data_IF_934370769655
#
_entry.id   IF_934370769655
#
_cell.length_a   1.000
_cell.length_b   1.000
_cell.length_c   1.000
_cell.angle_alpha   90.00
_cell.angle_beta   90.00
_cell.angle_gamma   90.00
#
_symmetry.space_group_name_H-M   'P 1'
#
loop_
_entity.id
_entity.type
_entity.pdbx_description
1 polymer ?
#
# COMPACT_ATOMS: atom_id res chain seq x y z
N UNK A 1 17.38 17.04 9.89
CA UNK A 1 18.26 16.01 9.66
C UNK A 1 17.51 14.46 9.91
N UNK A 2 16.96 13.91 8.59
CA UNK A 2 16.15 12.83 8.69
C UNK A 2 16.77 11.70 9.42
N UNK A 3 16.62 11.08 10.42
CA UNK A 3 17.69 9.98 10.43
C UNK A 3 17.47 8.85 9.40
N UNK A 4 18.73 8.57 8.83
CA UNK A 4 19.38 7.31 7.72
C UNK A 4 18.71 5.94 8.38
N UNK A 5 17.91 5.55 8.02
CA UNK A 5 17.89 4.44 8.46
C UNK A 5 18.75 3.08 8.55
N UNK A 6 19.19 1.91 9.57
CA UNK A 6 20.40 1.37 9.39
C UNK A 6 20.12 0.72 7.70
N UNK A 7 21.25 -0.14 7.07
CA UNK A 7 20.56 -0.60 6.16
C UNK A 7 20.82 -2.16 6.44
N UNK A 8 19.16 -2.33 6.42
CA UNK A 8 18.76 -3.94 6.74
C UNK A 8 17.93 -4.37 7.79
N UNK A 9 17.18 -2.59 8.51
CA UNK A 9 15.71 -2.69 8.96
C UNK A 9 14.67 -1.87 8.23
N UNK A 10 14.48 -2.70 7.69
CA UNK A 10 12.52 -2.00 6.77
C UNK A 10 11.73 -2.51 7.68
N UNK A 11 10.37 -2.30 8.19
CA UNK A 11 9.41 -2.53 8.95
C UNK A 11 8.74 -3.55 8.19
N UNK A 12 7.91 -4.35 8.92
CA UNK A 12 7.63 -5.78 8.79
C UNK A 12 6.00 -5.94 8.68
N UNK A 13 5.57 -6.12 8.55
CA UNK A 13 3.82 -6.39 8.26
C UNK A 13 3.74 -7.17 10.25
N UNK A 14 2.67 -5.92 10.61
CA UNK A 14 1.84 -5.10 10.53
C UNK A 14 2.29 -3.56 9.88
N UNK A 15 3.24 -3.28 10.34
CA UNK A 15 3.94 -1.91 10.45
C UNK A 15 3.87 -1.72 8.82
N UNK A 16 3.58 -0.96 8.40
CA UNK A 16 3.92 0.06 6.58
C UNK A 16 5.22 0.73 6.30
N UNK A 17 5.25 -0.24 5.28
CA UNK A 17 7.27 0.27 4.79
C UNK A 17 6.28 1.84 3.95
N UNK A 18 6.72 3.31 3.88
CA UNK A 18 6.86 4.37 3.45
C UNK A 18 7.02 4.00 1.25
N UNK A 19 6.41 4.58 0.75
CA UNK A 19 6.00 4.25 -0.90
C UNK A 19 8.32 4.65 -0.65
N UNK A 20 8.74 5.43 -0.25
CA UNK A 20 9.82 5.77 -0.79
C UNK A 20 11.21 5.23 -0.56
N UNK A 21 10.35 3.91 -0.05
CA UNK A 21 11.68 3.17 0.97
C UNK A 21 11.48 1.66 -0.02
N UNK A 22 10.35 1.56 -0.65
CA UNK A 22 9.76 0.35 -1.45
C UNK A 22 11.16 -0.37 -1.98
N UNK A 23 11.98 0.45 -1.97
CA UNK A 23 13.37 -0.56 -3.13
C UNK A 23 14.22 -1.33 -2.11
N UNK A 24 13.92 -1.15 -0.49
CA UNK A 24 14.98 -1.67 0.52
C UNK A 24 14.64 -3.37 0.61
N UNK A 25 13.39 -3.47 0.54
CA UNK A 25 13.34 -5.14 0.76
C UNK A 25 13.77 -5.60 -0.41
N UNK A 26 14.57 -6.88 -0.60
CA UNK A 26 14.49 -8.14 -1.45
C UNK A 26 13.87 -8.56 -2.02
N UNK A 27 13.76 -9.06 -3.62
CA UNK A 27 12.42 -9.75 -4.00
C UNK A 27 11.83 -10.65 -2.96
N UNK A 28 10.67 -10.80 -3.19
CA UNK A 28 9.93 -11.96 -2.50
C UNK A 28 9.56 -11.50 -1.22
N UNK A 29 10.32 -10.26 -0.61
CA UNK A 29 10.25 -10.41 0.62
C UNK A 29 8.30 -9.93 0.89
N UNK A 30 7.98 -9.87 2.19
CA UNK A 30 6.53 -9.76 2.78
C UNK A 30 6.74 -8.23 3.31
N UNK A 31 6.00 -6.91 2.77
CA UNK A 31 5.67 -5.79 3.37
C UNK A 31 4.56 -5.46 3.66
N UNK A 32 4.54 -4.35 4.18
CA UNK A 32 2.82 -3.50 4.31
C UNK A 32 3.00 -2.20 3.62
N UNK A 33 2.19 -1.99 3.02
CA UNK A 33 2.14 -0.95 2.68
C UNK A 33 0.60 -0.12 2.76
N UNK A 34 0.33 1.24 3.24
CA UNK A 34 -0.72 1.71 3.39
C UNK A 34 -0.92 3.19 2.52
N UNK A 35 -2.12 3.59 1.94
CA UNK A 35 -1.76 4.82 1.34
C UNK A 35 -3.42 5.38 0.68
N UNK A 36 -3.33 6.36 0.13
CA UNK A 36 -4.84 6.79 -0.34
C UNK A 36 -4.87 6.14 -1.72
N UNK A 37 -5.98 5.65 -2.17
CA UNK A 37 -5.96 5.17 -3.69
C UNK A 37 -6.47 5.75 -4.86
N UNK A 38 -5.27 6.01 -5.55
CA UNK A 38 -4.95 6.89 -6.52
C UNK A 38 -6.21 6.51 -7.90
N UNK A 39 -5.79 5.56 -8.07
CA UNK A 39 -5.96 4.92 -9.85
C UNK A 39 -6.30 2.82 -9.31
N UNK A 40 -7.13 2.71 -9.68
CA UNK A 40 -7.92 1.35 -10.17
C UNK A 40 -7.76 0.84 -11.57
N UNK A 41 -6.96 0.09 -12.06
CA UNK A 41 -6.66 -0.90 -14.07
C UNK A 41 -7.20 -2.03 -13.92
N UNK A 42 -7.83 -2.31 -14.47
CA UNK A 42 -8.42 -3.70 -14.84
C UNK A 42 -8.55 -3.42 -16.36
N UNK A 43 -7.07 -4.15 -16.43
CA UNK A 43 -7.12 -3.83 -18.15
C UNK A 43 -7.91 -5.40 -18.56
N UNK A 44 -8.73 -5.14 -19.64
CA UNK A 44 -9.75 -6.50 -20.25
C UNK A 44 -8.75 -7.74 -20.61
N UNK A 45 -7.11 -7.45 -20.75
CA UNK A 45 -6.80 -8.60 -20.96
C UNK A 45 -5.49 -9.00 -20.44
N UNK A 46 -5.67 -8.99 -19.28
CA UNK A 46 -5.27 -9.17 -18.40
C UNK A 46 -5.41 -10.73 -17.31
N UNK A 47 -6.24 -11.26 -18.07
CA UNK A 47 -6.84 -12.35 -16.78
C UNK A 47 -7.56 -12.23 -15.30
N UNK A 48 -8.23 -10.94 -15.47
CA UNK A 48 -8.44 -10.50 -14.23
C UNK A 48 -7.68 -9.67 -12.86
N UNK A 49 -6.43 -9.24 -13.81
CA UNK A 49 -5.62 -8.90 -12.89
C UNK A 49 -6.15 -7.11 -12.20
N UNK A 50 -6.08 -7.04 -11.22
CA UNK A 50 -5.99 -5.55 -10.90
C UNK A 50 -5.06 -4.70 -10.41
N UNK A 51 -4.73 -3.34 -10.83
CA UNK A 51 -3.49 -2.54 -10.71
C UNK A 51 -4.03 -1.57 -9.66
N UNK A 52 -3.95 -1.43 -8.57
CA UNK A 52 -4.06 -0.55 -7.74
C UNK A 52 -2.83 1.01 -7.26
N UNK A 53 -3.19 1.67 -7.54
CA UNK A 53 -2.10 2.88 -7.24
C UNK A 53 -2.52 3.76 -5.50
N UNK A 54 -1.22 3.40 -4.47
CA UNK A 54 -1.76 4.03 -3.57
C UNK A 54 -0.68 5.01 -3.53
N UNK A 55 -1.03 5.98 -2.54
CA UNK A 55 -0.33 7.48 -1.93
C UNK A 55 0.22 7.52 -0.77
N UNK A 56 1.28 7.67 -0.60
CA UNK A 56 1.70 8.14 0.78
C UNK A 56 2.05 9.61 0.34
N UNK A 57 2.77 10.72 1.81
CA UNK A 57 3.23 11.92 1.74
C UNK A 57 4.77 11.71 0.68
N UNK A 58 5.28 10.15 0.63
CA UNK A 58 6.51 9.83 0.04
C UNK A 58 6.68 9.49 -1.05
N UNK A 59 5.37 9.14 -2.00
CA UNK A 59 5.47 8.91 -3.25
C UNK A 59 3.97 7.75 -3.09
N UNK A 60 4.69 6.74 -4.58
CA UNK A 60 3.60 6.23 -4.74
C UNK A 60 4.42 4.62 -4.88
N UNK A 61 2.93 3.81 -4.44
CA UNK A 61 3.02 2.66 -4.41
C UNK A 61 2.67 1.57 -5.31
N UNK A 62 2.26 1.01 -5.86
CA UNK A 62 1.97 -0.22 -7.24
C UNK A 62 1.72 -1.31 -6.66
N UNK A 63 0.01 -1.77 -6.60
CA UNK A 63 -0.15 -2.80 -6.00
C UNK A 63 -0.84 -3.84 -7.50
N UNK A 64 -0.29 -5.02 -6.97
CA UNK A 64 -1.49 -6.16 -8.18
C UNK A 64 -2.27 -7.16 -7.37
N UNK A 65 -3.02 -6.65 -8.13
CA UNK A 65 -4.42 -7.86 -6.89
C UNK A 65 -4.62 -8.73 -8.01
N UNK A 66 -4.65 -9.80 -7.87
CA UNK A 66 -5.00 -11.20 -8.55
C UNK A 66 -6.46 -11.43 -8.50
N UNK A 67 -7.20 -12.04 -9.14
CA UNK A 67 -8.47 -12.14 -9.29
C UNK A 67 -8.57 -13.61 -8.16
N UNK A 68 -7.91 -14.16 -7.52
CA UNK A 68 -8.17 -14.93 -6.08
C UNK A 68 -8.20 -13.93 -5.01
N UNK A 69 -7.24 -13.24 -4.45
CA UNK A 69 -7.47 -12.17 -3.48
C UNK A 69 -8.40 -10.88 -3.76
N UNK A 70 -8.94 -10.39 -5.34
CA UNK A 70 -9.86 -9.86 -5.23
C UNK A 70 -11.15 -9.80 -4.95
N UNK A 71 -11.21 -11.22 -5.49
CA UNK A 71 -12.72 -12.20 -5.21
C UNK A 71 -12.74 -12.21 -3.39
N UNK A 72 -11.60 -12.74 -2.98
CA UNK A 72 -11.57 -12.49 -1.33
C UNK A 72 -11.73 -10.78 -0.66
N UNK A 73 -11.04 -10.24 -1.29
CA UNK A 73 -11.54 -8.46 -0.45
C UNK A 73 -11.84 -8.06 -1.17
N UNK A 74 -13.09 -7.84 -2.13
CA UNK A 74 -13.89 -7.68 -3.62
C UNK A 74 -14.14 -5.90 -2.96
N UNK A 75 -14.94 -5.88 -1.45
CA UNK A 75 -15.46 -4.52 -1.05
C UNK A 75 -14.19 -3.51 -0.94
N UNK A 76 -13.11 -3.92 -0.30
CA UNK A 76 -12.41 -3.37 0.17
C UNK A 76 -11.34 -2.57 -1.48
N UNK A 77 -11.21 -3.47 -2.37
CA UNK A 77 -10.63 -3.35 -3.54
C UNK A 77 -11.58 -2.09 -4.46
N UNK A 78 -13.31 -2.71 -4.11
CA UNK A 78 -13.70 -1.47 -5.24
C UNK A 78 -14.02 -0.24 -4.60
N UNK A 79 -14.27 -0.11 -3.12
CA UNK A 79 -15.07 0.79 -1.92
C UNK A 79 -13.66 1.85 -1.57
N UNK A 80 -12.53 1.44 -1.04
CA UNK A 80 -11.68 1.74 0.11
C UNK A 80 -10.71 2.67 -0.51
N UNK A 81 -11.79 4.30 -0.32
CA UNK A 81 -10.53 5.23 -0.56
C UNK A 81 -9.25 5.28 0.00
N UNK A 82 -8.93 4.39 1.17
CA UNK A 82 -7.57 4.68 1.71
C UNK A 82 -7.40 3.08 2.20
N UNK A 83 -6.36 2.09 2.27
CA UNK A 83 -6.24 0.91 2.01
C UNK A 83 -5.11 0.57 2.97
N UNK A 84 -4.99 -0.51 3.52
CA UNK A 84 -4.11 -1.06 4.00
C UNK A 84 -3.48 -2.74 2.93
N UNK A 85 -1.90 -2.81 2.72
CA UNK A 85 -2.06 -3.95 1.55
C UNK A 85 -0.65 -4.71 2.42
N UNK A 86 -0.83 -5.41 2.63
CA UNK A 86 0.26 -6.63 3.15
C UNK A 86 0.44 -7.77 1.61
N UNK A 87 1.71 -7.73 1.32
CA UNK A 87 1.95 -8.73 0.43
C UNK A 87 3.61 -8.50 0.37
N UNK A 88 3.97 -9.14 -1.16
CA UNK A 88 4.89 -9.75 -1.80
C UNK A 88 5.87 -8.39 -2.71
N UNK A 89 6.96 -7.86 -2.67
CA UNK A 89 7.83 -7.34 -3.71
C UNK A 89 7.70 -7.88 -4.49
N UNK A 90 7.89 -7.04 -5.72
CA UNK A 90 8.18 -7.96 -6.83
C UNK A 90 8.46 -6.68 -7.95
N UNK A 91 9.75 -7.47 -8.14
CA UNK A 91 10.75 -5.82 -9.36
C UNK A 91 10.51 -6.35 -11.04
N UNK A 92 10.07 -5.55 -11.41
CA UNK A 92 10.08 -6.05 -13.43
C UNK A 92 10.48 -4.89 -13.79
N UNK A 93 10.90 -4.77 -14.92
CA UNK A 93 11.13 -3.94 -15.82
C UNK A 93 11.27 -2.45 -14.91
N UNK A 94 11.58 -2.55 -14.14
CA UNK A 94 12.77 -1.19 -13.52
C UNK A 94 11.50 -0.68 -12.36
N UNK A 95 10.69 -1.03 -12.10
CA UNK A 95 9.38 -0.72 -11.55
C UNK A 95 9.13 -1.67 -10.40
N UNK A 96 8.68 -1.17 -8.95
CA UNK A 96 8.88 -2.26 -7.78
C UNK A 96 6.89 -2.17 -7.98
N UNK A 97 6.53 -3.61 -7.12
CA UNK A 97 4.99 -3.84 -7.20
C UNK A 97 4.88 -4.21 -5.77
N UNK A 98 3.87 -4.79 -5.12
CA UNK A 98 3.55 -5.18 -3.63
C UNK A 98 2.77 -5.94 -4.61
N UNK A 99 2.85 -7.35 -4.63
CA UNK A 99 1.63 -8.50 -4.72
C UNK A 99 0.89 -8.51 -3.69
N UNK A 100 -0.61 -8.29 -3.85
CA UNK A 100 -1.26 -8.29 -2.41
C UNK A 100 -1.87 -9.67 -2.30
N UNK A 101 -1.83 -9.81 -0.74
CA UNK A 101 -2.16 -11.31 0.02
C UNK A 101 -3.12 -10.70 0.76
N UNK A 102 -3.12 -9.62 0.99
CA UNK A 102 -4.33 -9.04 2.49
C UNK A 102 -4.33 -7.87 2.20
N UNK A 103 -5.68 -7.27 1.62
CA UNK A 103 -6.43 -6.03 1.84
C UNK A 103 -7.11 -5.63 2.77
N UNK A 104 -6.40 -4.36 3.35
CA UNK A 104 -7.68 -4.00 4.75
C UNK A 104 -8.32 -2.46 4.41
N UNK A 105 -9.32 -2.20 4.27
CA UNK A 105 -10.51 -1.07 4.02
C UNK A 105 -9.76 -0.20 5.19
N UNK A 106 -9.28 1.08 5.21
CA UNK A 106 -8.62 1.64 6.58
C UNK A 106 -9.52 3.28 6.03
N UNK A 107 -10.37 3.07 5.26
CA UNK A 107 -11.13 4.47 4.99
C UNK A 107 -11.92 5.28 5.93
N UNK A 108 -12.31 4.72 6.99
CA UNK A 108 -12.44 4.91 8.57
C UNK A 108 -11.31 6.16 9.28
N UNK A 109 -9.94 5.55 8.94
CA UNK A 109 -9.27 6.67 9.76
C UNK A 109 -9.28 7.95 8.88
N UNK A 110 -9.74 8.42 7.68
CA UNK A 110 -9.50 8.95 7.30
C UNK A 110 -10.66 10.29 7.90
N UNK A 111 -11.60 10.11 8.22
CA UNK A 111 -12.42 10.41 9.31
C UNK A 111 -12.42 10.99 10.33
N UNK A 112 -11.20 10.76 10.89
CA UNK A 112 -10.33 11.30 12.08
C UNK A 112 -9.54 12.26 11.30
N UNK A 113 -9.71 13.07 10.31
CA UNK A 113 -9.17 13.96 10.03
C UNK A 113 -10.35 15.27 9.70
N UNK A 114 -11.63 14.93 10.52
CA UNK A 114 -12.52 16.19 10.08
C UNK A 114 -13.16 15.97 11.85
N UNK A 115 -12.38 15.48 12.65
CA UNK A 115 -12.42 15.33 14.19
C UNK A 115 -11.89 16.89 14.59
N UNK A 116 -12.83 17.50 15.46
CA UNK A 116 -11.89 18.73 16.11
C UNK A 116 -11.39 18.69 16.97
N UNK A 117 -9.86 19.48 16.62
CA UNK A 117 -9.18 19.45 17.49
C UNK A 117 -7.84 18.07 16.92
N UNK A 118 -8.12 17.86 15.86
CA UNK A 118 -7.20 17.45 14.67
C UNK A 118 -5.51 17.89 14.75
N UNK A 119 -5.17 17.01 15.26
CA UNK A 119 -2.97 17.61 14.60
C UNK A 119 -2.63 16.59 14.57
N UNK A 120 -1.67 16.68 12.79
CA UNK A 120 -1.36 15.82 12.21
C UNK A 120 0.06 15.28 12.89
N UNK A 121 0.99 16.10 13.49
CA UNK A 121 2.07 16.52 14.38
C UNK A 121 1.89 15.03 15.14
N UNK A 122 0.62 14.31 15.98
CA UNK A 122 0.53 13.08 17.07
C UNK A 122 0.77 13.55 18.27
N UNK A 123 0.92 14.82 18.60
CA UNK A 123 1.35 15.81 19.79
C UNK A 123 -0.11 16.00 20.50
N UNK A 124 -0.66 15.48 21.61
CA UNK A 124 -1.93 15.92 22.75
C UNK A 124 -1.66 17.04 23.16
#
# INVERSE_FOLDING_TARGET
MVPTARPGTWPRPPSALVAARLDEPPGGAQVCVAGLVLVRQRPGTAKGVIFVTLEDETGTCNVVVWAKVYERFRRAVIAGRMLRVTGRVQRDCGVVHVVAERIEDISHMLDHLLEPGFRPDGVR
#
